data_IF_990814401815
#
_entry.id   IF_990814401815
#
_cell.length_a   1.000
_cell.length_b   1.000
_cell.length_c   1.000
_cell.angle_alpha   90.00
_cell.angle_beta   90.00
_cell.angle_gamma   90.00
#
_symmetry.space_group_name_H-M   'P 1'
#
loop_
_entity.id
_entity.type
_entity.pdbx_description
1 polymer ?
#
# COMPACT_ATOMS: atom_id res chain seq x y z
N UNK A 1 27.26 -17.55 17.08
CA UNK A 1 26.24 -16.72 18.39
C UNK A 1 25.12 -17.46 17.75
N UNK A 2 24.90 -18.46 19.21
CA UNK A 2 23.43 -18.90 19.25
C UNK A 2 22.33 -18.56 18.54
N UNK A 3 21.60 -19.19 18.15
CA UNK A 3 20.37 -18.46 17.18
C UNK A 3 19.12 -17.60 18.31
N UNK A 4 18.94 -16.54 18.37
CA UNK A 4 17.89 -15.71 19.58
C UNK A 4 16.60 -15.60 19.31
N UNK A 5 15.83 -16.04 19.77
CA UNK A 5 14.05 -16.76 19.80
C UNK A 5 13.71 -15.52 21.05
N UNK A 6 12.44 -14.74 20.78
CA UNK A 6 11.73 -13.68 21.74
C UNK A 6 10.57 -13.98 21.03
N UNK A 7 9.63 -13.56 22.05
CA UNK A 7 8.10 -13.08 22.16
C UNK A 7 7.93 -12.23 22.35
N UNK A 8 7.20 -11.09 21.80
CA UNK A 8 6.97 -9.38 22.14
C UNK A 8 5.82 -9.10 21.88
N UNK A 9 4.93 -8.04 22.55
CA UNK A 9 4.40 -7.47 22.33
C UNK A 9 4.41 -5.66 21.51
N UNK A 10 5.64 -5.60 21.92
CA UNK A 10 6.60 -4.19 21.95
C UNK A 10 6.74 -3.46 23.31
N UNK A 11 6.17 -4.14 24.37
CA UNK A 11 6.22 -3.62 26.20
C UNK A 11 6.92 -4.89 26.99
N UNK A 12 6.37 -5.50 26.60
CA UNK A 12 7.03 -7.04 26.72
C UNK A 12 7.55 -8.02 26.22
N UNK A 13 8.73 -8.21 26.73
CA UNK A 13 9.30 -9.53 25.93
C UNK A 13 10.28 -10.08 26.51
N UNK A 14 9.29 -11.42 26.01
CA UNK A 14 10.28 -12.65 26.50
C UNK A 14 11.17 -13.32 25.99
N UNK A 15 12.61 -13.20 26.38
CA UNK A 15 13.77 -13.95 25.65
C UNK A 15 13.60 -15.59 25.32
N UNK A 16 13.82 -16.21 25.06
CA UNK A 16 13.70 -17.59 25.26
C UNK A 16 14.60 -18.63 25.00
N UNK A 17 15.58 -18.34 26.08
CA UNK A 17 16.89 -19.13 26.09
C UNK A 17 16.60 -19.54 28.00
N UNK A 18 17.65 -20.42 28.15
CA UNK A 18 18.15 -20.96 29.50
C UNK A 18 18.26 -19.85 30.68
N UNK A 19 18.87 -18.79 29.92
CA UNK A 19 19.51 -17.48 31.29
C UNK A 19 18.15 -17.30 31.88
N UNK A 20 17.25 -16.66 30.72
CA UNK A 20 15.82 -16.36 31.20
C UNK A 20 14.87 -17.53 31.51
N UNK A 21 14.98 -18.31 32.00
CA UNK A 21 14.20 -19.77 32.01
C UNK A 21 13.51 -20.35 31.21
N UNK A 22 13.58 -20.07 30.08
CA UNK A 22 12.66 -20.84 28.72
C UNK A 22 13.54 -21.41 27.94
N UNK A 23 14.34 -22.03 27.96
CA UNK A 23 15.20 -23.22 27.27
C UNK A 23 14.91 -23.82 26.28
N UNK A 24 14.94 -23.61 25.42
CA UNK A 24 14.31 -23.81 24.01
C UNK A 24 15.39 -25.25 23.06
N UNK A 25 14.30 -26.60 23.51
CA UNK A 25 15.08 -27.66 22.68
C UNK A 25 14.79 -28.22 21.34
N UNK A 26 14.15 -27.90 20.68
CA UNK A 26 13.77 -27.53 19.09
C UNK A 26 12.66 -26.78 18.70
N UNK A 27 13.36 -25.93 17.84
CA UNK A 27 11.91 -25.34 17.06
C UNK A 27 12.75 -25.20 15.59
N UNK A 28 11.41 -25.28 14.69
CA UNK A 28 12.09 -24.80 13.34
C UNK A 28 11.03 -24.01 12.38
N UNK A 29 10.98 -23.41 12.22
CA UNK A 29 9.91 -22.17 11.18
C UNK A 29 9.67 -23.44 10.31
N UNK A 30 8.02 -23.42 10.13
CA UNK A 30 8.00 -24.10 8.26
C UNK A 30 7.54 -22.83 7.28
N UNK A 31 7.73 -23.19 6.36
CA UNK A 31 7.74 -22.24 5.25
C UNK A 31 6.28 -22.25 4.94
N UNK A 32 5.50 -21.27 4.31
CA UNK A 32 4.21 -20.90 3.70
C UNK A 32 3.99 -22.34 2.51
N UNK A 33 2.69 -22.65 2.14
CA UNK A 33 2.35 -23.12 1.27
C UNK A 33 1.05 -22.08 0.82
N UNK A 34 1.38 -22.22 -0.80
CA UNK A 34 0.71 -21.23 -1.72
C UNK A 34 -0.74 -22.11 -1.45
N UNK A 35 -1.87 -21.02 -1.38
CA UNK A 35 -3.15 -21.08 -1.21
C UNK A 35 -3.06 -20.84 -3.01
N UNK A 36 -3.36 -22.20 -3.85
CA UNK A 36 -4.07 -21.91 -5.08
C UNK A 36 -5.35 -22.36 -4.98
N UNK A 37 -5.95 -20.81 -5.40
CA UNK A 37 -7.59 -21.03 -5.63
C UNK A 37 -7.22 -20.87 -7.31
N UNK A 38 -7.97 -22.71 -7.56
CA UNK A 38 -8.29 -22.88 -9.44
C UNK A 38 -9.27 -22.14 -9.35
N UNK A 39 -9.43 -21.31 -10.55
CA UNK A 39 -10.38 -20.63 -11.15
C UNK A 39 -10.14 -21.84 -12.52
N UNK A 40 -10.35 -22.70 -12.92
CA UNK A 40 -11.09 -23.43 -14.32
C UNK A 40 -11.55 -22.23 -15.19
N UNK A 41 -11.68 -21.44 -16.09
CA UNK A 41 -12.47 -20.69 -16.84
C UNK A 41 -13.06 -21.93 -17.74
N UNK A 42 -14.04 -21.87 -17.34
CA UNK A 42 -15.00 -23.20 -18.26
C UNK A 42 -14.54 -22.88 -20.21
N UNK A 43 -14.02 -23.85 -20.44
CA UNK A 43 -13.30 -23.61 -21.95
C UNK A 43 -12.16 -23.23 -22.18
N UNK A 44 -11.12 -22.98 -21.39
CA UNK A 44 -9.63 -22.84 -21.61
C UNK A 44 -8.79 -24.22 -21.15
N UNK A 45 -8.16 -25.07 -21.80
CA UNK A 45 -7.44 -25.89 -21.68
C UNK A 45 -6.19 -25.29 -21.09
N UNK A 46 -5.80 -24.87 -19.57
CA UNK A 46 -4.18 -24.66 -19.14
C UNK A 46 -4.57 -23.18 -18.78
N UNK A 47 -5.27 -23.69 -18.01
CA UNK A 47 -6.11 -21.89 -17.14
C UNK A 47 -5.34 -21.52 -15.91
N UNK A 48 -4.93 -20.19 -16.43
CA UNK A 48 -3.85 -19.36 -15.24
C UNK A 48 -4.37 -19.24 -13.61
N UNK A 49 -3.82 -19.58 -12.85
CA UNK A 49 -3.94 -19.19 -11.25
C UNK A 49 -4.14 -17.85 -11.44
N UNK A 50 -4.94 -17.82 -10.72
CA UNK A 50 -6.09 -16.07 -10.82
C UNK A 50 -5.74 -15.74 -9.88
N UNK A 51 -5.40 -16.27 -8.37
CA UNK A 51 -4.55 -15.92 -7.45
C UNK A 51 -3.88 -16.80 -6.56
N UNK A 52 -2.39 -16.92 -6.41
CA UNK A 52 -1.33 -17.20 -5.66
C UNK A 52 -1.77 -16.72 -4.55
N UNK A 53 -2.36 -16.66 -3.10
CA UNK A 53 -2.36 -16.62 -1.90
C UNK A 53 -1.13 -16.73 -1.13
N UNK A 54 -0.26 -17.04 -0.16
CA UNK A 54 -0.31 -17.63 0.80
C UNK A 54 -0.97 -17.86 2.04
N UNK A 55 -1.01 -19.01 2.45
CA UNK A 55 -1.48 -19.45 3.44
C UNK A 55 -0.32 -19.02 5.00
N UNK A 56 -1.88 -18.65 6.20
CA UNK A 56 -0.94 -18.60 7.24
C UNK A 56 -0.10 -19.68 7.64
N UNK A 57 0.71 -19.67 8.83
CA UNK A 57 1.29 -20.94 8.71
C UNK A 57 1.22 -21.21 10.33
N UNK A 58 0.88 -22.87 10.35
CA UNK A 58 1.22 -23.08 11.80
C UNK A 58 2.05 -24.06 11.82
N UNK A 59 3.64 -23.40 12.50
CA UNK A 59 4.36 -23.98 12.77
C UNK A 59 4.55 -25.17 13.51
N UNK A 60 5.94 -25.83 13.15
CA UNK A 60 5.76 -27.26 14.10
C UNK A 60 6.06 -26.87 15.55
N UNK A 61 5.58 -27.86 16.82
CA UNK A 61 6.04 -27.53 18.08
C UNK A 61 6.27 -26.99 18.33
N UNK A 62 7.36 -26.24 18.93
CA UNK A 62 8.18 -25.65 19.50
C UNK A 62 8.75 -26.26 21.21
N UNK A 63 9.29 -27.09 21.33
CA UNK A 63 9.68 -27.58 22.31
C UNK A 63 10.56 -27.33 23.42
N UNK A 64 10.20 -27.01 24.70
CA UNK A 64 10.95 -25.54 25.21
C UNK A 64 10.63 -26.04 26.84
N UNK A 65 11.70 -26.09 28.05
CA UNK A 65 11.28 -26.16 29.40
C UNK A 65 11.04 -24.74 29.93
N UNK A 66 10.22 -24.39 30.56
CA UNK A 66 10.26 -23.50 31.57
C UNK A 66 10.59 -23.53 32.77
N UNK A 67 11.75 -22.62 33.71
CA UNK A 67 12.32 -23.19 34.23
C UNK A 67 12.52 -21.54 35.57
N UNK A 68 11.82 -21.70 37.08
CA UNK A 68 12.06 -20.65 38.01
C UNK A 68 12.71 -20.97 38.65
N UNK A 69 13.16 -19.48 39.26
CA UNK A 69 14.21 -19.56 40.67
C UNK A 69 13.07 -20.14 41.82
N UNK A 70 12.02 -19.90 41.80
CA UNK A 70 11.22 -20.63 42.25
C UNK A 70 9.71 -21.11 41.88
N UNK A 71 9.08 -21.56 42.71
CA UNK A 71 7.81 -22.35 42.08
C UNK A 71 6.71 -20.94 42.14
N UNK A 72 6.63 -19.87 42.67
CA UNK A 72 6.10 -18.92 41.93
C UNK A 72 6.56 -17.87 41.35
N UNK A 73 7.75 -17.91 40.74
CA UNK A 73 8.86 -17.22 39.60
C UNK A 73 8.03 -18.14 38.86
N UNK A 74 8.39 -19.74 38.26
CA UNK A 74 7.71 -20.60 37.80
C UNK A 74 6.40 -20.06 36.79
N UNK A 75 5.21 -19.91 37.68
CA UNK A 75 4.42 -19.75 37.77
C UNK A 75 3.96 -18.36 37.47
N UNK A 76 4.84 -17.23 37.87
CA UNK A 76 4.87 -16.13 37.05
C UNK A 76 5.12 -16.07 35.48
N UNK A 77 6.47 -16.96 35.20
CA UNK A 77 6.49 -16.64 33.82
C UNK A 77 5.52 -17.50 32.80
N UNK A 78 5.01 -18.81 33.01
CA UNK A 78 3.89 -19.43 32.49
C UNK A 78 3.11 -18.39 32.57
N UNK A 79 2.42 -17.74 33.33
CA UNK A 79 1.44 -16.63 33.34
C UNK A 79 2.06 -15.43 32.38
N UNK A 80 2.86 -15.01 32.07
CA UNK A 80 3.20 -13.77 31.83
C UNK A 80 3.11 -14.45 30.22
N UNK A 81 3.81 -15.57 29.82
CA UNK A 81 3.52 -16.51 27.99
C UNK A 81 2.24 -16.23 28.38
N UNK A 82 1.61 -17.21 28.80
CA UNK A 82 0.04 -16.85 28.80
C UNK A 82 -0.96 -15.97 28.23
N UNK A 83 -0.13 -15.11 28.78
CA UNK A 83 -0.92 -13.39 28.54
C UNK A 83 -0.83 -13.10 27.51
N UNK A 84 0.72 -13.20 26.77
CA UNK A 84 1.01 -12.75 25.18
C UNK A 84 0.31 -13.60 24.58
N UNK A 85 0.33 -14.90 24.51
CA UNK A 85 -0.22 -15.82 23.51
C UNK A 85 -2.17 -15.25 23.56
N UNK A 86 -2.59 -14.79 24.77
CA UNK A 86 -4.16 -14.41 24.91
C UNK A 86 -3.92 -13.04 24.36
N UNK A 87 -3.04 -12.08 24.61
CA UNK A 87 -3.34 -10.91 24.04
C UNK A 87 -3.06 -11.19 22.36
N UNK A 88 -2.54 -11.91 21.69
CA UNK A 88 -2.09 -12.45 20.50
C UNK A 88 -3.86 -12.33 20.02
N UNK A 89 -4.71 -13.65 20.68
CA UNK A 89 -5.76 -14.09 20.46
C UNK A 89 -6.97 -12.57 20.42
N UNK A 90 -6.58 -11.98 21.58
CA UNK A 90 -7.64 -10.86 21.64
C UNK A 90 -7.72 -9.62 20.18
N UNK A 91 -6.14 -9.54 19.53
CA UNK A 91 -5.77 -9.09 19.02
C UNK A 91 -6.81 -9.17 17.80
N UNK A 92 -7.02 -10.72 16.97
CA UNK A 92 -7.35 -10.91 16.05
C UNK A 92 -8.89 -11.04 15.93
N UNK A 93 -9.32 -11.24 17.12
CA UNK A 93 -10.79 -11.20 17.66
C UNK A 93 -11.45 -8.90 17.49
N UNK A 94 -10.96 -8.57 18.23
CA UNK A 94 -11.41 -7.34 18.51
C UNK A 94 -10.53 -6.39 17.42
N UNK A 95 -9.44 -6.92 16.60
CA UNK A 95 -8.38 -5.83 15.89
C UNK A 95 -8.17 -4.62 16.86
N UNK A 96 -8.11 -4.62 18.26
CA UNK A 96 -7.62 -3.87 19.30
C UNK A 96 -6.63 -4.61 20.10
N UNK A 97 -6.08 -3.78 20.64
CA UNK A 97 -4.43 -4.18 21.31
C UNK A 97 -3.33 -4.42 20.54
N UNK A 98 -2.10 -4.30 21.25
CA UNK A 98 -0.38 -4.70 20.54
C UNK A 98 -1.02 -5.75 19.57
N UNK A 99 0.12 -5.66 18.82
CA UNK A 99 0.47 -7.21 18.11
C UNK A 99 1.53 -8.21 18.37
N UNK A 100 1.43 -9.30 18.50
CA UNK A 100 2.35 -9.99 19.39
C UNK A 100 3.32 -10.69 18.55
N UNK A 101 4.65 -10.77 18.39
CA UNK A 101 5.48 -11.30 17.26
C UNK A 101 6.42 -12.03 18.07
N UNK A 102 6.54 -13.13 17.51
CA UNK A 102 7.71 -14.13 17.45
C UNK A 102 9.11 -13.67 16.84
N UNK A 103 9.90 -13.43 17.32
CA UNK A 103 11.21 -12.80 16.62
C UNK A 103 12.53 -13.72 16.68
N UNK A 104 12.96 -14.43 15.68
CA UNK A 104 14.25 -14.77 14.97
C UNK A 104 15.69 -14.48 14.39
N UNK A 105 16.39 -14.37 15.00
CA UNK A 105 17.79 -13.68 15.02
C UNK A 105 18.54 -15.01 14.34
N UNK A 106 18.91 -15.74 12.91
CA UNK A 106 19.61 -16.48 12.96
C UNK A 106 21.07 -16.56 13.56
N UNK A 107 22.15 -17.52 14.02
CA UNK A 107 23.33 -17.69 14.19
C UNK A 107 23.96 -16.74 12.67
N UNK A 108 25.02 -15.75 12.60
CA UNK A 108 25.63 -15.33 11.51
C UNK A 108 24.88 -14.43 10.52
N UNK A 109 23.66 -14.07 11.21
CA UNK A 109 22.93 -12.82 10.64
C UNK A 109 22.80 -12.00 11.17
N UNK A 110 23.14 -10.40 10.33
CA UNK A 110 22.85 -9.26 11.41
C UNK A 110 21.60 -9.24 11.61
N UNK A 111 20.45 -9.14 11.40
CA UNK A 111 18.95 -8.82 10.97
C UNK A 111 17.96 -9.88 12.00
N UNK A 112 16.78 -9.17 12.88
CA UNK A 112 16.29 -10.06 13.65
C UNK A 112 14.92 -9.74 12.82
N UNK A 113 14.72 -10.68 12.19
CA UNK A 113 13.18 -11.31 11.71
C UNK A 113 11.79 -11.70 12.55
N UNK A 114 10.48 -11.47 12.47
CA UNK A 114 9.76 -11.04 13.28
C UNK A 114 8.60 -11.88 11.95
N UNK A 115 7.22 -12.69 12.94
CA UNK A 115 6.25 -12.77 12.25
C UNK A 115 5.38 -12.89 13.46
N UNK A 116 3.82 -11.98 13.00
CA UNK A 116 2.61 -11.74 13.93
C UNK A 116 2.20 -12.97 13.87
N UNK A 117 2.11 -13.33 15.42
CA UNK A 117 1.39 -14.61 16.17
C UNK A 117 -0.20 -14.26 15.62
N UNK A 118 -0.90 -15.08 15.34
CA UNK A 118 -2.20 -14.61 15.09
C UNK A 118 -2.92 -16.01 16.28
N UNK A 119 -2.96 -17.22 16.56
CA UNK A 119 -2.95 -17.95 17.55
C UNK A 119 -1.90 -18.70 18.01
N UNK A 120 -2.29 -19.02 19.13
CA UNK A 120 -1.25 -19.98 20.00
C UNK A 120 -1.43 -20.47 21.23
N UNK A 121 -1.09 -21.98 21.49
CA UNK A 121 -1.26 -22.26 22.98
C UNK A 121 -0.06 -22.83 23.49
N UNK A 122 -0.12 -22.43 24.81
CA UNK A 122 1.14 -23.55 25.65
C UNK A 122 0.46 -24.86 26.21
N UNK A 123 0.83 -25.91 25.92
CA UNK A 123 0.58 -27.11 26.22
C UNK A 123 1.60 -27.66 27.83
N UNK A 124 1.53 -28.24 28.55
CA UNK A 124 2.20 -28.72 29.45
C UNK A 124 2.69 -29.82 29.04
N UNK A 125 3.17 -30.65 28.91
CA UNK A 125 4.00 -32.31 28.58
C UNK A 125 3.26 -32.89 29.93
N UNK A 126 2.73 -33.93 29.61
CA UNK A 126 1.68 -35.20 30.31
C UNK A 126 2.23 -35.26 31.80
N UNK A 127 3.82 -35.21 31.69
CA UNK A 127 4.45 -35.32 33.57
C UNK A 127 4.57 -34.18 33.83
N UNK A 128 4.44 -33.07 33.53
CA UNK A 128 4.52 -31.54 34.19
C UNK A 128 4.69 -31.34 35.54
N UNK A 129 3.73 -32.45 35.83
CA UNK A 129 3.48 -32.03 37.65
C UNK A 129 5.07 -33.06 38.27
N UNK A 130 5.93 -33.90 38.01
CA UNK A 130 6.77 -34.57 38.29
C UNK A 130 8.03 -33.74 38.41
N UNK A 131 8.08 -32.82 37.35
CA UNK A 131 9.08 -31.33 37.49
C UNK A 131 8.64 -30.13 37.96
N UNK A 132 7.35 -30.11 38.91
CA UNK A 132 6.95 -28.97 39.62
C UNK A 132 7.46 -29.08 40.74
N UNK A 133 7.49 -29.51 41.91
CA UNK A 133 8.58 -29.47 42.78
C UNK A 133 10.04 -29.24 42.49
N UNK A 134 10.53 -29.13 42.00
CA UNK A 134 11.61 -28.48 41.16
C UNK A 134 11.98 -27.24 40.65
N UNK A 135 10.68 -26.49 40.75
CA UNK A 135 10.01 -25.31 39.69
C UNK A 135 10.92 -25.52 38.00
N UNK A 136 10.48 -26.33 38.01
CA UNK A 136 10.72 -26.80 36.41
C UNK A 136 9.04 -27.50 35.65
N UNK A 137 8.88 -27.02 34.41
CA UNK A 137 8.15 -28.16 33.44
C UNK A 137 8.42 -27.74 32.05
N UNK A 138 8.30 -28.88 31.15
CA UNK A 138 8.17 -28.90 29.89
C UNK A 138 7.19 -28.58 29.17
N UNK A 139 6.86 -28.13 28.18
CA UNK A 139 6.41 -27.55 27.22
C UNK A 139 6.53 -27.62 25.74
N UNK A 140 4.78 -27.48 25.40
CA UNK A 140 4.88 -27.12 23.41
C UNK A 140 4.58 -26.02 23.60
N UNK A 141 4.97 -25.46 22.79
CA UNK A 141 4.24 -23.68 22.00
C UNK A 141 3.89 -24.14 20.92
N UNK A 142 2.68 -24.17 20.63
CA UNK A 142 1.69 -24.33 19.32
C UNK A 142 1.68 -23.14 18.59
N UNK A 143 2.02 -22.66 17.62
CA UNK A 143 1.99 -21.30 16.74
C UNK A 143 1.10 -21.16 15.74
N UNK A 144 0.46 -20.48 15.28
CA UNK A 144 -0.05 -20.11 13.89
C UNK A 144 0.29 -18.77 13.89
N UNK A 145 1.16 -18.35 12.84
CA UNK A 145 1.46 -16.65 12.39
C UNK A 145 1.58 -16.13 11.12
N UNK A 146 1.62 -14.97 10.77
CA UNK A 146 1.60 -14.35 9.15
C UNK A 146 2.10 -15.55 8.40
N UNK A 147 1.97 -15.56 7.27
CA UNK A 147 3.06 -16.55 5.81
C UNK A 147 4.50 -16.16 6.00
N UNK A 148 4.85 -14.37 6.55
CA UNK A 148 5.92 -14.02 6.01
C UNK A 148 6.85 -13.63 7.42
N UNK A 149 8.08 -13.12 7.37
CA UNK A 149 8.89 -13.18 8.24
C UNK A 149 8.78 -11.46 7.56
N UNK A 150 9.01 -10.11 8.54
CA UNK A 150 9.55 -9.37 8.24
C UNK A 150 10.80 -8.88 9.20
N UNK A 151 11.67 -8.07 8.91
CA UNK A 151 12.70 -7.20 9.59
C UNK A 151 12.03 -6.52 10.77
N UNK A 152 12.50 -6.59 11.73
CA UNK A 152 12.19 -5.82 12.90
C UNK A 152 12.43 -4.04 12.63
N UNK A 153 13.51 -3.81 12.26
CA UNK A 153 14.29 -2.41 11.45
C UNK A 153 13.37 -2.27 10.32
N UNK A 154 13.08 -0.91 9.87
CA UNK A 154 12.74 -0.44 8.71
C UNK A 154 13.43 -0.28 7.78
N UNK A 155 13.94 -0.36 5.94
CA UNK A 155 14.66 -0.01 5.35
C UNK A 155 13.89 1.01 4.91
N UNK A 156 15.44 2.28 3.80
CA UNK A 156 14.69 3.60 3.23
C UNK A 156 14.70 2.78 1.71
N UNK A 157 13.57 2.71 1.05
CA UNK A 157 13.75 2.64 0.16
C UNK A 157 14.22 4.14 -0.92
N UNK A 158 13.71 4.76 -0.28
CA UNK A 158 14.10 6.45 -0.82
C UNK A 158 14.24 7.81 0.80
N UNK A 159 15.25 7.71 0.68
CA UNK A 159 15.18 9.34 1.14
C UNK A 159 14.50 10.53 0.50
N UNK A 160 14.10 11.47 1.59
CA UNK A 160 13.72 13.08 1.16
C UNK A 160 13.61 13.14 -0.05
N UNK A 161 13.04 13.53 -0.89
CA UNK A 161 12.86 13.56 -2.17
C UNK A 161 11.80 14.64 -2.68
N UNK A 162 11.84 15.75 -3.44
CA UNK A 162 11.20 16.54 -3.45
C UNK A 162 10.63 16.43 -4.94
N UNK A 163 8.92 15.97 -5.40
CA UNK A 163 8.42 16.29 -6.18
C UNK A 163 7.81 17.51 -6.54
N UNK A 164 7.46 17.62 -7.54
CA UNK A 164 5.72 18.48 -7.82
C UNK A 164 4.99 17.77 -8.16
N UNK A 165 3.85 18.52 -8.13
CA UNK A 165 2.59 18.14 -8.66
C UNK A 165 2.42 18.34 -10.31
N UNK A 166 3.22 17.85 -10.42
CA UNK A 166 3.05 17.78 -12.41
C UNK A 166 3.96 16.63 -13.08
N UNK A 167 4.64 16.88 -13.91
CA UNK A 167 5.21 16.01 -14.61
C UNK A 167 6.54 15.36 -14.06
N UNK A 168 6.77 15.59 -12.38
CA UNK A 168 8.01 15.41 -12.21
C UNK A 168 7.36 14.69 -10.65
N UNK A 169 6.11 13.94 -10.74
CA UNK A 169 5.58 13.85 -9.82
C UNK A 169 5.88 12.21 -9.53
N UNK A 170 6.98 11.79 -9.71
CA UNK A 170 7.65 10.69 -9.76
C UNK A 170 8.89 10.19 -8.77
N UNK A 171 8.89 9.02 -8.06
CA UNK A 171 10.12 8.56 -7.53
C UNK A 171 10.33 7.35 -7.98
N UNK A 172 11.26 6.88 -8.50
CA UNK A 172 11.69 5.68 -8.47
C UNK A 172 12.81 5.07 -7.59
N UNK A 173 12.32 3.79 -7.68
CA UNK A 173 13.31 2.95 -6.06
C UNK A 173 13.53 2.13 -6.71
N UNK A 174 14.81 1.50 -6.87
CA UNK A 174 15.70 0.44 -8.16
C UNK A 174 16.18 -0.84 -6.54
N UNK A 175 16.17 -0.61 -5.46
CA UNK A 175 16.70 -1.56 -4.30
C UNK A 175 16.04 -2.12 -3.60
N UNK A 176 14.34 -2.30 -3.55
CA UNK A 176 13.43 -2.90 -3.16
C UNK A 176 14.26 -4.28 -2.23
N UNK A 177 14.58 -4.71 -1.29
CA UNK A 177 15.00 -5.83 -0.09
C UNK A 177 13.85 -7.01 -0.26
N UNK A 178 14.32 -7.69 0.22
CA UNK A 178 13.16 -9.03 0.64
C UNK A 178 13.24 -9.97 -0.34
N UNK A 179 12.50 -11.09 -0.59
CA UNK A 179 11.72 -11.75 -1.45
C UNK A 179 10.12 -11.58 -2.19
N UNK A 180 9.45 -11.48 -1.35
CA UNK A 180 8.07 -10.57 -1.89
C UNK A 180 7.46 -9.48 -1.18
N UNK A 181 6.48 -9.41 -1.75
CA UNK A 181 6.20 -7.71 -1.58
C UNK A 181 5.92 -7.16 -0.61
N UNK A 182 6.39 -6.07 0.01
CA UNK A 182 6.53 -5.44 1.18
C UNK A 182 5.41 -3.93 1.73
N UNK A 183 4.52 -3.94 2.28
CA UNK A 183 4.35 -2.53 2.44
C UNK A 183 4.97 -1.14 2.52
N UNK A 184 4.48 -0.36 1.95
CA UNK A 184 5.18 0.78 2.32
C UNK A 184 4.97 1.68 3.31
N UNK A 185 5.93 2.29 3.60
CA UNK A 185 5.58 3.79 4.95
C UNK A 185 6.20 4.93 4.25
N UNK A 186 5.26 5.61 3.54
CA UNK A 186 5.22 6.71 3.50
C UNK A 186 5.43 7.81 4.21
N UNK A 187 6.01 8.95 4.27
CA UNK A 187 5.99 10.38 5.22
C UNK A 187 6.05 11.52 3.76
N UNK A 188 5.18 12.24 3.51
CA UNK A 188 4.96 12.62 2.33
C UNK A 188 5.11 14.44 2.95
N UNK A 189 6.07 15.40 3.28
CA UNK A 189 5.50 16.61 3.65
C UNK A 189 5.54 17.98 2.74
N UNK A 190 5.09 18.84 3.36
CA UNK A 190 4.93 19.90 2.75
C UNK A 190 6.06 20.82 2.33
N UNK A 191 6.41 21.18 1.33
CA UNK A 191 7.74 22.19 0.88
C UNK A 191 7.40 22.98 -0.33
N UNK A 192 6.59 23.90 0.65
CA UNK A 192 5.74 25.23 -0.24
C UNK A 192 6.05 26.70 0.37
N UNK A 193 6.90 26.79 1.68
CA UNK A 193 7.27 27.79 2.67
C UNK A 193 6.14 28.47 3.72
N UNK A 194 4.96 27.60 3.29
CA UNK A 194 3.48 27.69 3.47
C UNK A 194 2.73 27.06 4.19
N UNK A 195 1.59 27.26 4.92
CA UNK A 195 0.85 26.43 5.27
C UNK A 195 -0.31 26.04 4.26
N UNK A 196 -0.39 24.85 3.73
CA UNK A 196 -1.10 24.15 2.98
C UNK A 196 -2.15 23.54 3.11
N UNK A 197 -3.89 23.73 2.65
CA UNK A 197 -4.70 22.64 2.96
C UNK A 197 -4.99 21.63 2.09
N UNK A 198 -4.35 20.51 2.00
CA UNK A 198 -4.24 19.47 1.02
C UNK A 198 -5.43 18.61 1.77
N UNK A 199 -5.65 17.96 0.52
CA UNK A 199 -7.39 17.38 0.79
C UNK A 199 -7.09 15.56 0.45
N UNK A 200 -6.99 15.70 -0.94
CA UNK A 200 -6.39 14.05 -1.43
C UNK A 200 -5.32 14.32 -1.50
N UNK A 201 -4.63 12.76 -1.05
CA UNK A 201 -3.66 12.36 -2.01
C UNK A 201 -3.73 11.06 -2.75
N UNK A 202 -3.49 10.82 -3.84
CA UNK A 202 -3.85 9.71 -4.94
C UNK A 202 -2.30 9.64 -5.44
N UNK A 203 -1.81 8.00 -4.63
CA UNK A 203 -0.84 7.30 -4.96
C UNK A 203 -0.77 6.20 -5.44
N UNK A 204 0.19 5.72 -6.50
CA UNK A 204 -0.08 5.09 -7.42
C UNK A 204 2.05 4.10 -7.54
N UNK A 205 1.88 2.85 -7.51
CA UNK A 205 3.09 2.55 -7.58
C UNK A 205 3.24 1.61 -9.16
N UNK A 206 3.89 1.81 -10.36
CA UNK A 206 4.25 0.95 -11.38
C UNK A 206 5.57 0.19 -11.03
N UNK A 207 5.07 -0.68 -11.35
CA UNK A 207 6.31 -2.09 -11.50
C UNK A 207 6.32 -3.28 -12.33
N UNK A 208 5.00 -2.69 -13.17
CA UNK A 208 4.91 -3.98 -14.23
C UNK A 208 5.17 -3.43 -15.87
N UNK A 209 4.88 -2.20 -15.83
CA UNK A 209 4.44 -1.32 -17.36
C UNK A 209 5.65 -0.95 -17.60
N UNK A 210 6.49 -0.33 -16.66
CA UNK A 210 7.50 0.39 -16.83
C UNK A 210 7.01 1.74 -17.58
N UNK A 211 6.91 2.49 -16.78
CA UNK A 211 6.84 3.80 -17.30
C UNK A 211 7.81 4.65 -16.48
N UNK A 212 9.17 4.73 -17.59
CA UNK A 212 10.39 5.16 -17.38
C UNK A 212 10.16 6.99 -17.19
N UNK A 213 9.45 7.19 -18.44
CA UNK A 213 9.63 8.54 -18.75
C UNK A 213 7.78 9.57 -18.26
N UNK A 214 7.69 10.49 -19.30
CA UNK A 214 6.36 11.11 -18.83
C UNK A 214 5.09 10.28 -19.74
N UNK A 215 5.24 8.57 -19.65
CA UNK A 215 4.63 7.90 -20.31
C UNK A 215 3.57 7.77 -19.59
N UNK A 216 3.28 7.79 -18.43
CA UNK A 216 2.38 7.52 -17.16
C UNK A 216 1.06 8.85 -17.26
N UNK A 217 1.49 9.75 -18.33
CA UNK A 217 0.57 11.42 -18.61
C UNK A 217 0.47 11.10 -20.45
N UNK A 218 -1.16 11.37 -20.41
CA UNK A 218 -1.56 11.44 -21.23
C UNK A 218 -1.66 13.28 -21.59
N UNK A 219 -1.68 14.88 -22.60
CA UNK A 219 -1.52 15.69 -23.05
C UNK A 219 -2.68 15.92 -22.79
N UNK A 220 -2.98 17.00 -22.29
CA UNK A 220 -4.94 17.55 -22.13
C UNK A 220 -4.77 19.14 -23.19
N UNK A 221 -5.32 19.87 -22.58
CA UNK A 221 -5.97 21.04 -23.87
C UNK A 221 -7.06 21.87 -23.51
N UNK A 222 -7.73 22.99 -23.78
CA UNK A 222 -8.80 23.70 -23.54
C UNK A 222 -9.63 23.81 -24.50
N UNK A 223 -10.81 24.20 -23.87
CA UNK A 223 -12.03 24.33 -25.22
C UNK A 223 -12.73 25.11 -23.89
N UNK A 224 -12.90 26.13 -25.16
CA UNK A 224 -13.77 27.59 -24.75
C UNK A 224 -15.37 27.18 -25.17
N UNK A 225 -16.34 27.56 -24.28
CA UNK A 225 -17.53 27.28 -24.91
C UNK A 225 -18.37 28.89 -24.77
N UNK A 226 -19.13 29.27 -25.74
CA UNK A 226 -19.76 30.31 -25.67
C UNK A 226 -21.26 30.41 -24.91
N UNK A 227 -22.04 29.23 -24.78
CA UNK A 227 -23.09 28.38 -25.20
C UNK A 227 -23.12 27.31 -23.98
N UNK A 228 -24.61 27.11 -23.50
CA UNK A 228 -24.70 25.56 -22.91
C UNK A 228 -24.51 24.25 -23.86
N UNK A 229 -23.46 23.63 -23.25
CA UNK A 229 -23.05 22.82 -23.80
C UNK A 229 -23.43 21.13 -23.09
N UNK A 230 -23.42 20.06 -23.64
CA UNK A 230 -24.09 18.65 -22.89
C UNK A 230 -23.13 17.87 -23.41
N UNK A 231 -23.21 16.20 -22.96
CA UNK A 231 -22.74 14.95 -22.99
C UNK A 231 -22.47 14.83 -24.61
N UNK A 232 -23.24 15.15 -25.67
CA UNK A 232 -22.85 15.22 -26.74
C UNK A 232 -21.83 16.34 -27.78
N UNK A 233 -21.50 16.94 -26.81
CA UNK A 233 -20.15 18.25 -27.16
C UNK A 233 -19.13 17.17 -27.12
N UNK A 234 -17.83 16.79 -27.67
CA UNK A 234 -16.99 16.63 -27.63
C UNK A 234 -15.81 18.34 -27.04
N UNK A 235 -15.59 18.23 -25.73
CA UNK A 235 -14.74 19.29 -24.82
C UNK A 235 -13.45 18.97 -25.62
N UNK A 236 -13.01 17.73 -24.91
CA UNK A 236 -11.34 17.44 -25.42
C UNK A 236 -10.81 16.12 -25.87
N UNK A 237 -10.09 15.99 -26.49
CA UNK A 237 -10.04 14.35 -27.00
C UNK A 237 -8.20 14.68 -26.31
N UNK A 238 -7.82 13.34 -26.17
CA UNK A 238 -6.71 13.21 -25.42
C UNK A 238 -5.86 11.91 -25.99
N UNK A 239 -5.04 11.85 -26.87
CA UNK A 239 -4.63 10.44 -27.54
C UNK A 239 -3.77 9.97 -26.97
N UNK A 240 -3.81 8.64 -26.85
CA UNK A 240 -2.80 7.65 -26.45
C UNK A 240 -2.22 7.15 -27.60
N UNK A 241 -0.40 7.44 -26.87
CA UNK A 241 -0.02 7.02 -28.18
C UNK A 241 0.47 5.78 -28.38
N UNK A 242 0.90 5.04 -29.40
CA UNK A 242 1.22 3.64 -29.55
C UNK A 242 2.46 2.92 -28.33
N UNK A 243 3.40 3.44 -27.77
CA UNK A 243 3.96 3.22 -26.71
C UNK A 243 3.66 3.47 -25.65
N UNK A 244 2.87 4.12 -25.23
CA UNK A 244 1.95 3.99 -24.12
C UNK A 244 0.66 2.57 -24.42
N UNK A 245 0.24 2.49 -24.87
CA UNK A 245 -0.89 1.43 -24.94
C UNK A 245 -0.41 0.09 -25.45
N UNK A 246 0.96 -0.12 -25.87
CA UNK A 246 1.51 -1.12 -25.72
C UNK A 246 1.91 -1.37 -24.56
N UNK A 247 2.74 -0.46 -23.54
CA UNK A 247 3.27 -0.70 -21.94
C UNK A 247 2.22 -0.82 -21.37
N UNK A 248 0.46 -0.44 -21.34
CA UNK A 248 -0.35 -0.71 -20.60
C UNK A 248 -0.72 -2.13 -20.65
N UNK A 249 -0.23 -3.09 -21.89
CA UNK A 249 -0.91 -4.50 -22.21
C UNK A 249 -1.81 -5.16 -21.65
N UNK A 250 -3.32 -4.39 -21.57
CA UNK A 250 -4.02 -4.56 -21.41
C UNK A 250 -4.35 -4.51 -19.78
N UNK A 251 -3.63 -3.84 -19.13
CA UNK A 251 -3.71 -3.28 -17.78
C UNK A 251 -4.93 -2.43 -17.16
N UNK A 252 -5.55 -2.29 -15.93
CA UNK A 252 -6.46 -1.29 -15.15
C UNK A 252 -5.43 -0.19 -14.71
N UNK A 253 -5.82 0.72 -15.06
CA UNK A 253 -5.53 2.26 -14.75
C UNK A 253 -6.68 3.14 -14.21
N UNK A 254 -6.62 3.72 -12.93
CA UNK A 254 -6.99 5.26 -12.52
C UNK A 254 -6.85 6.31 -13.56
N UNK A 255 -7.62 6.51 -13.77
CA UNK A 255 -7.43 8.10 -14.33
C UNK A 255 -7.70 8.90 -13.68
N UNK A 256 -6.38 9.59 -13.68
CA UNK A 256 -6.31 10.90 -13.26
C UNK A 256 -6.58 12.16 -13.84
N UNK A 257 -7.23 13.12 -13.74
CA UNK A 257 -7.59 14.08 -14.62
C UNK A 257 -7.20 15.73 -13.29
N UNK A 258 -5.75 16.73 -13.81
CA UNK A 258 -5.52 17.60 -13.52
C UNK A 258 -6.27 18.77 -14.26
N UNK A 259 -7.03 19.54 -13.44
CA UNK A 259 -7.36 20.51 -14.20
C UNK A 259 -6.94 22.08 -13.80
N UNK A 260 -6.31 22.71 -14.33
CA UNK A 260 -5.89 24.02 -14.52
C UNK A 260 -7.09 25.19 -14.42
N UNK A 261 -8.26 24.79 -14.80
CA UNK A 261 -9.44 25.62 -15.13
C UNK A 261 -10.80 24.64 -15.47
N UNK A 262 -11.35 24.96 -14.58
CA UNK A 262 -12.70 24.11 -14.41
C UNK A 262 -13.56 24.43 -13.86
N UNK A 263 -14.71 25.00 -14.12
CA UNK A 263 -16.15 26.01 -13.65
C UNK A 263 -16.40 24.84 -12.33
N UNK A 264 -16.98 25.29 -11.69
CA UNK A 264 -17.72 25.04 -10.57
C UNK A 264 -19.16 24.84 -11.25
N UNK A 265 -19.51 23.23 -10.84
CA UNK A 265 -21.09 23.42 -11.04
C UNK A 265 -21.28 22.72 -12.76
N UNK A 266 -20.00 22.73 -13.26
CA UNK A 266 -20.08 21.66 -14.07
C UNK A 266 -19.99 20.30 -14.25
N UNK A 267 -20.69 19.42 -14.91
CA UNK A 267 -20.68 17.68 -14.49
C UNK A 267 -19.87 17.19 -16.15
N UNK A 268 -18.50 16.22 -15.42
CA UNK A 268 -17.36 16.08 -16.49
C UNK A 268 -17.64 14.73 -16.43
N UNK A 269 -17.53 14.18 -17.57
CA UNK A 269 -17.39 12.87 -17.44
C UNK A 269 -16.08 12.20 -18.81
N UNK A 270 -15.65 11.67 -18.31
CA UNK A 270 -14.49 10.74 -19.75
C UNK A 270 -14.75 9.56 -20.29
N UNK A 271 -14.41 9.18 -21.28
CA UNK A 271 -14.34 8.27 -22.25
C UNK A 271 -13.38 7.78 -23.10
N UNK A 272 -13.92 6.40 -22.97
CA UNK A 272 -12.29 5.47 -23.86
C UNK A 272 -13.19 5.19 -25.13
N UNK A 273 -12.31 5.80 -26.26
CA UNK A 273 -12.93 5.64 -27.73
C UNK A 273 -11.88 5.05 -28.31
N UNK A 274 -12.44 4.62 -29.85
CA UNK A 274 -11.68 3.86 -30.74
C UNK A 274 -11.52 5.04 -31.54
N UNK A 275 -10.66 5.13 -32.57
CA UNK A 275 -11.04 6.28 -33.54
C UNK A 275 -9.80 5.82 -34.91
N UNK A 276 -10.51 6.09 -36.15
CA UNK A 276 -9.77 6.29 -37.29
C UNK A 276 -9.96 7.41 -37.79
N UNK A 277 -8.45 8.31 -38.16
CA UNK A 277 -8.45 9.50 -38.69
C UNK A 277 -9.41 10.42 -37.46
N UNK A 278 -9.99 11.38 -37.72
CA UNK A 278 -10.94 12.65 -37.25
C UNK A 278 -12.00 11.48 -36.70
N UNK A 279 -12.91 10.53 -36.88
CA UNK A 279 -13.67 10.01 -36.74
C UNK A 279 -13.85 8.85 -35.59
N UNK A 280 -14.64 9.02 -34.40
CA UNK A 280 -15.04 8.43 -33.37
C UNK A 280 -15.71 7.05 -34.18
N UNK A 281 -15.28 5.57 -34.14
CA UNK A 281 -15.46 4.67 -34.17
C UNK A 281 -16.55 3.85 -33.16
N UNK A 282 -15.77 3.50 -31.82
CA UNK A 282 -16.51 2.44 -31.17
C UNK A 282 -16.16 2.91 -29.93
N UNK A 283 -17.36 3.42 -28.58
CA UNK A 283 -16.92 3.68 -26.92
C UNK A 283 -16.29 2.16 -26.49
N UNK A 284 -15.47 1.94 -26.05
CA UNK A 284 -15.22 0.87 -25.18
C UNK A 284 -15.33 1.30 -23.41
N UNK A 285 -14.68 2.20 -22.86
CA UNK A 285 -15.20 2.28 -21.34
C UNK A 285 -16.43 3.68 -21.83
N UNK A 286 -16.45 4.04 -20.58
CA UNK A 286 -17.68 4.93 -20.16
C UNK A 286 -17.51 5.32 -18.37
N UNK A 287 -16.95 6.98 -18.10
CA UNK A 287 -16.61 6.83 -16.77
C UNK A 287 -17.87 7.05 -15.76
N UNK A 288 -17.81 7.64 -14.38
CA UNK A 288 -18.94 8.07 -13.72
C UNK A 288 -19.05 9.82 -14.33
N UNK A 289 -20.09 10.58 -14.35
CA UNK A 289 -20.56 11.15 -14.02
C UNK A 289 -19.53 12.58 -13.05
N UNK A 290 -18.79 13.41 -12.88
CA UNK A 290 -19.01 14.29 -11.71
C UNK A 290 -18.84 15.49 -11.91
N UNK A 291 -19.38 15.89 -10.89
CA UNK A 291 -19.96 17.78 -10.35
C UNK A 291 -18.49 18.29 -10.30
N UNK A 292 -18.29 19.05 -10.61
CA UNK A 292 -17.25 20.09 -10.36
C UNK A 292 -17.12 20.97 -9.61
N UNK A 293 -16.71 20.94 -8.46
CA UNK A 293 -15.96 22.18 -7.55
C UNK A 293 -15.13 23.29 -7.40
N UNK A 294 -14.54 23.18 -8.94
CA UNK A 294 -13.25 24.39 -9.06
C UNK A 294 -12.42 23.75 -9.72
N UNK A 295 -11.00 23.94 -9.77
CA UNK A 295 -10.06 23.69 -10.32
C UNK A 295 -10.04 21.86 -9.97
N UNK A 296 -9.99 21.11 -10.18
CA UNK A 296 -9.98 20.05 -9.79
C UNK A 296 -9.31 19.17 -9.69
N UNK A 297 -8.62 17.89 -8.90
CA UNK A 297 -7.97 16.35 -9.57
C UNK A 297 -8.70 15.83 -9.51
N UNK A 298 -9.65 14.95 -10.28
CA UNK A 298 -10.40 14.18 -10.80
C UNK A 298 -10.28 12.89 -10.84
N UNK A 299 -10.34 12.07 -9.86
CA UNK A 299 -10.59 10.55 -10.68
C UNK A 299 -11.75 9.69 -11.78
N UNK A 300 -11.37 9.83 -12.35
CA UNK A 300 -12.69 9.30 -13.35
C UNK A 300 -13.24 7.41 -13.31
N UNK A 301 -12.14 7.05 -12.39
CA UNK A 301 -13.08 5.87 -12.27
C UNK A 301 -11.65 4.80 -12.86
N UNK A 302 -11.47 3.82 -13.18
CA UNK A 302 -10.92 2.37 -13.02
C UNK A 302 -11.04 1.91 -14.53
N UNK A 303 -9.99 2.22 -15.65
CA UNK A 303 -10.69 1.89 -16.75
C UNK A 303 -8.61 0.02 -17.53
N UNK A 304 -9.64 -0.22 -18.62
CA UNK A 304 -8.85 -1.32 -19.01
C UNK A 304 -8.18 -0.30 -20.19
N UNK A 305 -6.75 -0.46 -20.37
CA UNK A 305 -6.07 0.31 -21.56
C UNK A 305 -6.17 -1.05 -22.76
N UNK A 306 -6.45 -1.37 -23.74
CA UNK A 306 -6.33 -2.65 -24.91
C UNK A 306 -5.00 -2.75 -25.24
N UNK A 307 -4.24 -3.28 -25.38
CA UNK A 307 -3.26 -3.36 -26.32
C UNK A 307 -3.42 -3.63 -28.15
N UNK A 308 -2.44 -2.86 -28.38
CA UNK A 308 -2.66 -2.87 -29.89
C UNK A 308 -3.80 -2.15 -30.66
N UNK A 309 -4.16 -2.37 -32.40
CA UNK A 309 -4.92 -1.48 -33.18
C UNK A 309 -4.89 -0.42 -33.51
N UNK A 310 -3.47 0.60 -32.45
CA UNK A 310 -2.71 1.64 -32.71
C UNK A 310 -2.16 1.94 -34.27
N UNK A 311 -2.37 2.57 -35.11
CA UNK A 311 -1.41 2.86 -36.41
C UNK A 311 -1.12 4.89 -36.63
N UNK A 312 -0.65 4.89 -37.84
CA UNK A 312 -0.79 6.05 -37.69
C UNK A 312 -1.94 6.67 -38.09
N UNK A 313 -3.12 5.88 -38.43
CA UNK A 313 -4.58 6.75 -38.65
C UNK A 313 -5.71 5.96 -37.90
N UNK A 314 -5.36 4.97 -37.00
CA UNK A 314 -6.12 4.66 -35.74
C UNK A 314 -5.52 4.40 -34.72
N UNK A 315 -6.61 4.71 -33.22
CA UNK A 315 -6.03 4.72 -32.53
C UNK A 315 -6.75 4.39 -31.06
N UNK A 316 -6.59 4.60 -29.42
CA UNK A 316 -7.09 4.51 -28.81
C UNK A 316 -6.97 6.28 -28.00
N UNK A 317 -8.02 6.67 -27.83
CA UNK A 317 -8.10 8.25 -27.45
C UNK A 317 -9.09 8.52 -26.01
N UNK A 318 -8.87 9.40 -24.98
CA UNK A 318 -9.64 10.04 -23.55
C UNK A 318 -10.69 11.09 -24.28
N UNK A 319 -11.41 10.79 -24.02
CA UNK A 319 -12.64 11.64 -24.74
C UNK A 319 -13.27 12.07 -23.44
N UNK A 320 -12.82 13.99 -22.85
CA UNK A 320 -13.85 14.65 -22.10
C UNK A 320 -15.22 15.02 -23.06
N UNK A 321 -15.86 14.89 -22.18
CA UNK A 321 -17.75 15.66 -22.41
C UNK A 321 -18.40 16.41 -21.34
N UNK A 322 -18.60 17.29 -21.80
CA UNK A 322 -19.19 17.76 -19.95
C UNK A 322 -20.72 18.40 -20.39
N UNK A 323 -21.60 18.93 -19.22
CA UNK A 323 -22.62 19.20 -19.26
C UNK A 323 -22.80 20.75 -18.52
N UNK A 324 -22.54 22.29 -19.34
CA UNK A 324 -22.70 23.66 -18.21
C UNK A 324 -24.00 24.62 -18.68
N UNK A 325 -24.25 25.05 -18.34
CA UNK A 325 -25.72 25.50 -18.56
C UNK A 325 -25.41 27.06 -18.82
N UNK A 326 -24.21 27.34 -19.27
CA UNK A 326 -23.30 28.75 -19.67
C UNK A 326 -22.21 29.08 -20.54
N UNK A 327 -21.64 30.06 -20.77
CA UNK A 327 -19.97 29.95 -21.04
C UNK A 327 -18.62 29.88 -20.24
N UNK A 328 -17.98 29.51 -20.38
CA UNK A 328 -16.47 29.08 -20.09
C UNK A 328 -15.45 28.69 -20.74
N UNK A 329 -14.38 27.91 -19.44
CA UNK A 329 -13.44 27.62 -20.43
C UNK A 329 -13.17 26.10 -20.02
N UNK A 330 -12.88 24.99 -19.78
CA UNK A 330 -11.94 24.05 -19.33
C UNK A 330 -10.42 23.99 -20.04
N UNK A 331 -10.08 23.68 -18.95
CA UNK A 331 -8.54 23.73 -19.45
C UNK A 331 -8.13 22.07 -18.77
N UNK A 332 -7.72 21.05 -19.21
CA UNK A 332 -7.36 19.56 -18.73
C UNK A 332 -5.61 20.06 -18.80
N UNK A 333 -4.96 20.12 -17.73
CA UNK A 333 -3.59 19.74 -18.15
C UNK A 333 -3.02 18.63 -18.52
N UNK A 334 -3.52 17.73 -17.74
CA UNK A 334 -3.31 16.19 -18.03
C UNK A 334 -3.96 15.05 -17.65
N UNK A 335 -3.97 13.96 -18.06
CA UNK A 335 -4.63 12.80 -17.93
C UNK A 335 -3.39 11.86 -17.16
N UNK A 336 -3.20 11.70 -16.13
CA UNK A 336 -2.34 10.56 -15.33
C UNK A 336 -3.12 9.08 -15.54
N UNK A 337 -2.14 8.09 -16.24
CA UNK A 337 -2.08 6.56 -15.83
C UNK A 337 -1.70 6.57 -14.73
N UNK A 338 -2.39 6.11 -13.69
CA UNK A 338 -2.11 5.46 -12.84
C UNK A 338 -2.44 3.80 -12.11
N UNK A 339 -1.66 3.11 -12.04
CA UNK A 339 -1.90 1.35 -12.21
C UNK A 339 -3.24 0.99 -11.01
N UNK A 340 -4.28 0.53 -11.63
CA UNK A 340 -5.01 0.41 -10.67
C UNK A 340 -4.53 -0.72 -9.01
N UNK A 341 -3.64 -1.93 -9.28
CA UNK A 341 -3.38 -2.66 -8.24
C UNK A 341 -3.07 -2.02 -6.58
N UNK A 342 -2.03 -1.24 -7.65
CA UNK A 342 -1.04 -0.89 -6.00
C UNK A 342 -1.21 0.83 -6.06
N UNK A 343 -2.42 1.13 -5.84
CA UNK A 343 -3.46 2.30 -5.53
C UNK A 343 -3.40 3.12 -4.26
N UNK A 344 -3.32 4.02 -3.91
CA UNK A 344 -3.81 4.43 -2.50
C UNK A 344 -4.34 6.08 -2.66
N UNK A 345 -5.60 5.90 -1.74
CA UNK A 345 -6.20 7.42 -1.73
C UNK A 345 -6.31 7.65 0.07
N UNK A 346 -5.55 8.26 0.31
CA UNK A 346 -6.02 9.24 1.30
C UNK A 346 -6.12 10.45 1.47
N UNK A 347 -7.58 10.96 2.26
CA UNK A 347 -8.30 12.26 2.81
C UNK A 347 -7.99 12.83 3.99
N UNK A 348 -7.54 13.82 3.61
CA UNK A 348 -7.47 15.00 4.72
C UNK A 348 -8.89 15.68 5.28
N UNK A 349 -9.54 15.24 6.60
CA UNK A 349 -10.49 16.16 6.46
C UNK A 349 -10.85 18.08 6.84
N UNK A 350 -9.94 18.52 7.27
CA UNK A 350 -9.89 19.71 7.86
C UNK A 350 -8.61 20.84 7.58
N UNK A 351 -7.24 19.76 8.21
CA UNK A 351 -6.22 20.30 8.75
C UNK A 351 -4.67 20.67 7.83
N UNK A 352 -4.83 22.14 8.27
CA UNK A 352 -3.95 22.74 7.11
C UNK A 352 -2.31 22.35 7.46
N UNK A 353 -2.05 21.33 6.79
CA UNK A 353 0.03 20.89 6.73
C UNK A 353 0.38 22.17 6.79
N UNK A 354 1.33 22.45 7.90
CA UNK A 354 2.43 23.60 8.17
C UNK A 354 3.69 23.20 6.75
N UNK A 355 4.07 23.85 6.54
CA UNK A 355 5.95 23.70 5.80
C UNK A 355 6.59 22.91 6.97
N UNK A 356 6.96 21.80 6.37
CA UNK A 356 7.57 20.78 7.29
C UNK A 356 7.16 20.17 7.87
N UNK A 357 5.69 20.20 7.61
CA UNK A 357 4.67 19.01 8.55
C UNK A 357 4.31 18.26 7.00
N UNK A 358 3.74 17.33 7.39
CA UNK A 358 3.18 15.86 6.53
C UNK A 358 2.38 14.70 7.07
N UNK A 359 1.52 14.19 5.69
CA UNK A 359 0.92 12.99 6.29
C UNK A 359 2.00 11.67 6.46
N UNK A 360 1.72 10.52 7.11
CA UNK A 360 2.33 9.53 7.19
C UNK A 360 1.28 8.47 7.04
N UNK A 361 1.49 7.41 5.93
CA UNK A 361 0.91 6.18 6.07
C UNK A 361 1.22 5.17 6.13
N UNK A 362 1.77 4.08 6.75
CA UNK A 362 2.42 3.11 7.63
C UNK A 362 1.48 1.65 7.18
N UNK A 363 1.94 1.50 6.13
CA UNK A 363 0.78 -0.11 5.26
C UNK A 363 1.24 -1.19 6.26
N UNK A 364 2.20 -1.10 6.95
CA UNK A 364 2.44 -2.45 7.38
C UNK A 364 1.49 -2.10 9.11
N UNK A 365 1.18 -1.59 9.42
CA UNK A 365 0.17 -1.23 11.18
C UNK A 365 -1.12 -0.46 10.25
N UNK A 366 -0.98 -0.35 9.06
CA UNK A 366 -2.63 0.40 8.02
C UNK A 366 -3.01 1.31 9.17
N UNK A 367 -1.54 2.09 9.73
CA UNK A 367 -1.97 3.49 10.16
C UNK A 367 -1.54 4.89 9.58
N UNK A 368 -2.89 5.80 9.71
CA UNK A 368 -2.57 7.20 8.80
C UNK A 368 -2.49 8.19 9.96
N UNK A 369 -1.82 9.60 9.71
CA UNK A 369 -2.19 10.45 10.61
C UNK A 369 -1.23 12.10 9.90
N UNK A 370 -1.55 12.67 10.53
CA UNK A 370 -0.41 14.01 9.61
C UNK A 370 0.21 14.42 10.94
N UNK A 371 1.44 14.84 10.79
CA UNK A 371 2.58 15.16 11.78
C UNK A 371 3.07 16.76 11.27
N UNK A 372 3.66 17.49 12.30
CA UNK A 372 3.56 18.83 12.38
C UNK A 372 5.35 19.10 12.24
N UNK A 373 5.75 19.89 11.46
CA UNK A 373 6.97 20.25 11.48
C UNK A 373 8.19 20.33 12.30
N UNK A 374 7.37 20.80 13.59
CA UNK A 374 8.17 20.97 14.56
C UNK A 374 7.65 19.92 15.76
N UNK A 375 7.14 19.24 15.70
CA UNK A 375 6.96 17.94 16.56
C UNK A 375 6.84 16.80 16.43
N UNK A 376 6.80 15.74 17.03
CA UNK A 376 6.71 14.08 16.68
C UNK A 376 5.46 13.46 16.55
N UNK A 377 4.31 14.51 17.57
CA UNK A 377 2.81 14.32 17.66
C UNK A 377 2.34 13.64 16.38
N UNK A 378 1.51 13.01 16.38
CA UNK A 378 0.82 12.02 15.75
C UNK A 378 -0.84 12.97 15.59
N UNK A 379 -1.36 13.43 14.76
CA UNK A 379 -3.06 14.13 14.71
C UNK A 379 -3.60 12.94 13.28
N UNK A 380 -5.01 12.69 13.98
CA UNK A 380 -5.90 11.87 13.56
C UNK A 380 -6.44 12.23 12.47
N UNK A 381 -6.12 13.32 11.89
CA UNK A 381 -6.82 14.81 10.71
C UNK A 381 -6.93 13.48 9.18
N UNK A 382 -6.25 12.69 8.93
CA UNK A 382 -6.10 11.64 7.91
C UNK A 382 -6.79 11.08 8.08
N UNK A 383 -7.60 10.21 6.49
CA UNK A 383 -8.15 8.96 6.73
C UNK A 383 -8.00 8.04 5.24
N UNK A 384 -7.93 7.02 5.26
CA UNK A 384 -7.57 5.96 4.36
C UNK A 384 -8.47 5.74 3.49
N UNK A 385 -9.24 6.43 2.41
CA UNK A 385 -9.88 6.00 1.66
C UNK A 385 -10.32 5.03 0.87
N UNK A 386 -9.15 4.29 0.21
CA UNK A 386 -8.96 2.87 -0.59
C UNK A 386 -8.00 2.65 -0.63
N UNK A 387 -7.59 1.33 -0.93
CA UNK A 387 -6.44 0.42 -1.70
C UNK A 387 -5.11 0.30 -0.73
N UNK A 388 -3.81 0.60 -1.20
CA UNK A 388 -2.81 0.17 -0.64
C UNK A 388 -1.83 0.17 -1.37
N UNK A 389 -0.23 0.32 -0.96
CA UNK A 389 0.90 0.62 -1.56
C UNK A 389 2.08 -0.48 -1.11
N UNK A 390 2.47 -1.92 -1.64
CA UNK A 390 3.44 -2.71 -2.03
C UNK A 390 4.55 -2.21 -2.65
N UNK A 391 5.75 -2.96 -2.24
CA UNK A 391 6.98 -2.38 -2.77
C UNK A 391 7.09 -4.06 -3.30
N UNK A 392 7.91 -3.82 -4.75
CA UNK A 392 8.44 -5.43 -4.85
C UNK A 392 9.82 -5.53 -5.29
N UNK A 393 10.40 -6.73 -4.32
CA UNK A 393 11.82 -6.86 -4.42
C UNK A 393 12.44 -7.25 -6.01
N UNK A 394 13.42 -6.82 -6.43
CA UNK A 394 13.98 -7.14 -7.77
C UNK A 394 13.46 -7.02 -8.76
N UNK A 395 12.49 -5.57 -8.88
CA UNK A 395 11.59 -4.84 -9.84
C UNK A 395 11.99 -3.46 -9.63
N UNK A 396 12.26 -2.36 -10.28
CA UNK A 396 11.97 -0.97 -10.32
C UNK A 396 10.40 -0.66 -10.05
N UNK A 397 10.50 0.19 -9.06
CA UNK A 397 9.09 0.67 -8.33
C UNK A 397 9.14 2.54 -8.88
N UNK A 398 7.91 2.09 -9.31
CA UNK A 398 7.87 4.06 -10.10
C UNK A 398 6.91 4.56 -8.90
N UNK A 399 6.90 5.02 -8.04
CA UNK A 399 5.88 6.08 -7.08
C UNK A 399 5.31 7.17 -7.82
N UNK A 400 4.22 7.33 -7.90
CA UNK A 400 3.58 8.45 -8.36
C UNK A 400 2.50 9.11 -6.82
N UNK A 401 2.81 10.37 -7.12
CA UNK A 401 2.13 11.08 -5.97
C UNK A 401 1.48 12.81 -6.84
N UNK A 402 0.13 12.14 -6.26
CA UNK A 402 -0.60 13.98 -6.57
C UNK A 402 -1.35 14.44 -5.36
N UNK A 403 -1.91 15.18 -5.60
CA UNK A 403 -2.60 15.82 -4.28
C UNK A 403 -3.11 17.13 -4.79
N UNK A 404 -4.12 17.38 -3.83
CA UNK A 404 -5.00 18.87 -4.29
C UNK A 404 -5.40 19.46 -2.96
N UNK A 405 -5.86 20.72 -3.02
CA UNK A 405 -6.18 21.21 -2.11
C UNK A 405 -7.50 21.56 -1.89
N UNK A 406 -7.52 22.17 -0.49
CA UNK A 406 -9.62 22.24 0.37
C UNK A 406 -9.93 23.57 -0.37
N UNK A 407 -11.13 23.14 -1.11
CA UNK A 407 -12.04 23.17 -2.34
C UNK A 407 -11.72 22.81 -3.70
N UNK A 408 -11.25 21.71 -3.15
CA UNK A 408 -10.77 21.03 -4.46
C UNK A 408 -9.52 21.97 -5.56
N UNK A 409 -8.42 22.11 -5.18
CA UNK A 409 -8.26 23.40 -6.14
C UNK A 409 -6.90 22.28 -6.09
N UNK A 410 -6.35 22.17 -7.56
CA UNK A 410 -5.32 21.08 -8.24
C UNK A 410 -3.99 22.67 -8.63
N UNK A 411 -2.99 22.45 -7.94
CA UNK A 411 -1.84 23.84 -7.80
C UNK A 411 -0.77 22.70 -8.73
N UNK A 412 -0.73 22.66 -10.03
CA UNK A 412 0.49 22.36 -10.65
C UNK A 412 2.11 22.51 -9.84
N UNK A 413 2.16 23.29 -9.41
CA UNK A 413 3.47 24.17 -8.55
C UNK A 413 3.64 23.36 -7.38
N UNK A 414 2.95 23.06 -6.81
CA UNK A 414 2.86 22.33 -5.40
C UNK A 414 4.13 21.02 -5.57
N UNK A 415 5.11 21.53 -4.52
CA UNK A 415 6.31 20.70 -3.83
C UNK A 415 5.95 20.07 -2.45
N UNK A 416 6.32 18.30 -2.60
CA UNK A 416 6.48 17.69 -1.75
C UNK A 416 7.40 16.58 -1.70
N UNK A 417 8.13 16.55 -0.64
CA UNK A 417 8.87 15.73 0.02
C UNK A 417 8.47 14.69 0.23
N UNK A 418 8.97 13.44 -0.48
CA UNK A 418 8.79 12.47 -0.11
C UNK A 418 9.58 11.28 0.41
N UNK A 419 9.35 10.85 1.44
CA UNK A 419 10.18 9.40 1.67
C UNK A 419 9.52 8.12 2.06
N UNK A 420 10.20 7.43 1.40
CA UNK A 420 9.84 5.88 1.49
C UNK A 420 10.62 4.59 2.16
N UNK A 421 9.59 4.15 3.39
CA UNK A 421 10.48 2.81 3.91
C UNK A 421 9.90 2.11 4.15
N UNK A 422 10.41 0.78 4.28
CA UNK A 422 9.71 -0.20 4.32
C UNK A 422 10.13 -1.29 5.08
N UNK A 423 9.46 -2.26 5.80
CA UNK A 423 10.25 -3.58 6.18
C UNK A 423 10.22 -4.92 5.48
N UNK A 424 11.80 -5.39 4.91
CA UNK A 424 11.89 -6.43 3.94
C UNK A 424 11.41 -7.39 4.63
N UNK A 425 10.58 -8.47 3.44
CA UNK A 425 9.86 -9.65 4.28
C UNK A 425 10.12 -10.68 2.98
N UNK A 426 10.56 -11.76 4.23
CA UNK A 426 10.77 -13.42 3.23
C UNK A 426 10.00 -14.32 3.75
N UNK A 427 9.40 -15.37 3.15
CA UNK A 427 8.69 -16.74 3.33
C UNK A 427 9.68 -17.69 4.18
N UNK A 428 10.51 -17.44 4.73
CA UNK A 428 11.76 -18.30 5.42
C UNK A 428 12.50 -17.48 5.96
N UNK A 429 13.00 -17.99 7.40
CA UNK A 429 14.28 -17.21 8.20
C UNK A 429 15.21 -18.90 7.96
#
# INVERSE_FOLDING_TARGET
MAHALSITDGTTTLTLNSTNGYPVESYTPVSPTPAMAMIEPTGVDGGTVSAADWRQVTDLPMQMGIVGSSKTDLQAKINALETLLEAARRRQRFHSGPRVYIQLQLDGEANTWRSEILAARLELEADALNLWPSAATEARLNITRRYFWERTTTATAKSSTTITNNASNRLTLDSILGVIPTPAILDIRNNNGAAINFRNFYIGNDVEHGFTGTEHRVAGGTYSYGAPITHNNLVLRSDVSKTVADKCAGGYFHMLGGFSSLPAGIYVKERLFVYVGVAELAQLADGPEIVSTGQQLVDFGVWQIPPGGISASSGISFYLSAVAGGSGTITLSFLQLTPARDFLHLYNRTYNIPDGGGVVWDGGTQEVYSINAASTARYATMQHMAGGMNLYPGKSNYLYVLCDEGSGTYTDTRQLDVTVTYRPRRLTV
#
